data_IF_866044852000
#
_entry.id   IF_866044852000
#
_cell.length_a   1.000
_cell.length_b   1.000
_cell.length_c   1.000
_cell.angle_alpha   90.00
_cell.angle_beta   90.00
_cell.angle_gamma   90.00
#
_symmetry.space_group_name_H-M   'P 1'
#
loop_
_entity.id
_entity.type
_entity.pdbx_description
1 polymer ?
#
# COMPACT_ATOMS: atom_id res chain seq x y z
N UNK A 1 4.06 1.75 0.45
CA UNK A 1 4.03 0.54 0.17
C UNK A 1 4.39 0.16 1.92
N UNK A 2 4.53 -1.60 2.31
CA UNK A 2 5.69 -1.93 3.27
C UNK A 2 7.41 -1.39 3.36
N UNK A 3 7.96 -1.38 2.62
CA UNK A 3 9.27 -1.02 1.76
C UNK A 3 9.10 0.69 2.78
N UNK A 4 8.35 1.34 2.60
CA UNK A 4 8.89 2.72 2.49
C UNK A 4 8.12 3.16 4.07
N UNK A 5 7.42 2.48 4.40
CA UNK A 5 6.63 2.59 5.77
C UNK A 5 7.70 1.98 7.02
N UNK A 6 8.67 0.84 6.55
CA UNK A 6 9.72 0.26 7.00
C UNK A 6 11.13 1.13 6.91
N UNK A 7 11.31 2.09 6.39
CA UNK A 7 12.63 3.12 6.05
C UNK A 7 12.53 3.99 6.51
N UNK A 8 11.33 5.03 5.93
CA UNK A 8 11.06 6.43 6.57
C UNK A 8 11.23 6.89 7.89
N UNK A 9 11.05 5.82 8.62
CA UNK A 9 11.18 6.27 10.00
C UNK A 9 12.73 6.04 10.67
N UNK A 10 13.29 4.98 9.87
CA UNK A 10 14.95 5.35 10.66
C UNK A 10 15.53 6.79 9.53
N UNK A 11 15.28 7.19 8.39
CA UNK A 11 15.54 8.10 7.89
C UNK A 11 15.34 9.46 8.29
N UNK A 12 14.25 9.65 9.61
CA UNK A 12 13.82 10.68 9.92
C UNK A 12 14.34 10.97 11.49
N UNK A 13 14.88 9.39 11.88
CA UNK A 13 15.38 9.23 13.24
C UNK A 13 16.81 9.75 13.07
N UNK A 14 17.34 9.24 12.08
CA UNK A 14 18.85 9.65 11.39
C UNK A 14 19.14 11.13 11.32
N UNK A 15 18.14 11.94 10.82
CA UNK A 15 18.02 13.12 10.40
C UNK A 15 17.58 14.29 12.04
N UNK A 16 16.84 13.37 12.91
CA UNK A 16 16.67 14.32 14.18
C UNK A 16 15.31 14.82 13.25
N UNK A 17 14.41 14.59 12.71
CA UNK A 17 13.00 15.34 12.33
C UNK A 17 11.94 14.27 12.92
N UNK A 18 10.44 15.16 12.68
CA UNK A 18 9.17 14.00 12.79
C UNK A 18 9.24 13.41 11.35
N UNK A 19 9.01 12.04 11.62
CA UNK A 19 8.20 11.61 10.40
C UNK A 19 6.93 11.41 10.04
N UNK A 20 6.06 11.85 9.34
CA UNK A 20 4.99 11.91 8.80
C UNK A 20 4.18 11.07 7.96
N UNK A 21 3.12 10.46 8.30
CA UNK A 21 3.53 8.88 7.64
C UNK A 21 1.52 8.92 6.70
N UNK A 22 1.84 8.82 5.54
CA UNK A 22 0.36 7.83 5.12
C UNK A 22 -0.91 9.50 5.25
N UNK A 23 0.45 10.33 4.31
CA UNK A 23 -0.48 11.75 4.02
C UNK A 23 -1.46 11.28 2.86
N UNK A 24 -2.56 12.25 2.91
CA UNK A 24 -3.69 12.18 1.97
C UNK A 24 -3.84 13.44 0.72
N UNK A 25 -3.07 14.35 1.85
CA UNK A 25 -3.12 15.98 1.34
C UNK A 25 -2.07 16.33 1.30
N UNK A 26 -1.75 17.70 0.98
CA UNK A 26 -0.71 18.82 1.16
C UNK A 26 -1.45 20.02 1.25
N UNK A 27 -1.67 20.65 2.25
CA UNK A 27 -2.64 21.86 2.15
C UNK A 27 -1.16 23.39 2.22
N UNK A 28 -0.02 22.92 2.41
CA UNK A 28 1.03 24.03 2.21
C UNK A 28 2.02 23.20 2.63
N UNK A 29 3.41 23.90 2.09
CA UNK A 29 4.24 23.27 2.20
C UNK A 29 5.24 22.67 3.58
N UNK A 30 4.48 22.73 4.57
CA UNK A 30 4.62 22.38 6.10
C UNK A 30 3.74 21.66 6.63
N UNK A 31 2.52 21.70 5.71
CA UNK A 31 1.31 21.04 6.63
C UNK A 31 0.44 20.04 5.90
N UNK A 32 -0.11 18.92 6.34
CA UNK A 32 -0.53 18.22 5.86
C UNK A 32 -1.82 17.58 6.39
N UNK A 33 -2.47 16.49 5.53
CA UNK A 33 -3.69 15.62 6.25
C UNK A 33 -3.17 14.43 6.09
N UNK A 34 -3.66 13.94 7.19
CA UNK A 34 -3.08 12.15 7.48
C UNK A 34 -4.68 11.82 8.16
N UNK A 35 -4.83 10.49 7.87
CA UNK A 35 -6.23 9.78 8.27
C UNK A 35 -5.60 9.29 9.81
N UNK A 36 -6.19 9.17 10.78
CA UNK A 36 -5.91 8.82 11.89
C UNK A 36 -7.38 7.96 12.60
N UNK A 37 -7.00 7.28 14.14
CA UNK A 37 -8.06 6.29 14.28
C UNK A 37 -8.46 5.68 13.56
N UNK A 38 -8.11 4.83 12.47
CA UNK A 38 -8.54 3.82 11.41
C UNK A 38 -9.15 4.66 10.23
N UNK A 39 -8.91 5.83 9.91
CA UNK A 39 -9.88 6.88 9.14
C UNK A 39 -10.87 7.72 9.42
N UNK A 40 -11.23 7.15 11.06
CA UNK A 40 -12.51 7.88 11.11
C UNK A 40 -12.26 9.55 11.64
N UNK A 41 -10.82 10.02 11.49
CA UNK A 41 -10.66 11.20 11.93
C UNK A 41 -9.59 11.87 10.82
N UNK A 42 -9.69 12.78 10.59
CA UNK A 42 -8.38 12.87 9.78
C UNK A 42 -7.73 14.49 10.60
N UNK A 43 -6.79 13.64 10.43
CA UNK A 43 -5.65 15.29 11.33
C UNK A 43 -4.42 16.23 10.41
N UNK A 44 -4.96 17.28 10.55
CA UNK A 44 -3.93 17.93 9.81
C UNK A 44 -2.54 18.34 10.96
N UNK A 45 -1.63 17.88 10.30
CA UNK A 45 -0.18 18.08 10.85
C UNK A 45 0.32 18.84 10.49
N UNK A 46 1.01 20.41 10.85
CA UNK A 46 1.93 20.96 10.68
C UNK A 46 3.42 20.77 10.80
N UNK A 47 4.48 20.64 10.35
CA UNK A 47 5.80 20.76 10.98
C UNK A 47 6.57 21.56 10.99
N UNK A 48 7.54 21.67 11.89
CA UNK A 48 8.51 22.71 12.35
C UNK A 48 9.58 22.49 11.60
N UNK A 49 10.15 20.95 11.00
CA UNK A 49 11.09 20.71 10.84
C UNK A 49 11.79 21.17 9.22
N UNK A 50 13.32 21.68 9.22
CA UNK A 50 13.93 21.86 7.99
C UNK A 50 13.64 21.03 6.84
N UNK A 51 13.65 19.71 6.90
CA UNK A 51 13.29 18.07 5.72
C UNK A 51 12.17 17.86 6.56
N UNK A 52 11.18 17.35 5.74
CA UNK A 52 10.03 16.48 6.02
C UNK A 52 9.96 15.05 5.46
N UNK A 53 10.50 14.28 6.30
CA UNK A 53 9.91 12.64 5.66
C UNK A 53 8.72 11.88 5.92
N UNK A 54 8.06 11.83 4.79
CA UNK A 54 6.87 11.67 4.60
C UNK A 54 6.54 10.86 3.93
N UNK A 55 5.54 9.49 3.98
CA UNK A 55 4.96 8.64 3.30
C UNK A 55 3.66 8.93 2.70
N UNK A 56 3.82 8.94 1.63
CA UNK A 56 2.53 8.89 1.07
C UNK A 56 1.29 8.26 0.74
N UNK A 57 0.31 8.01 1.05
CA UNK A 57 -1.01 7.04 0.84
C UNK A 57 -1.08 6.74 -1.00
N UNK A 58 -0.68 5.77 -1.21
CA UNK A 58 -0.73 5.23 -2.68
C UNK A 58 -2.00 6.07 -3.83
N UNK A 59 -2.94 6.33 -2.78
CA UNK A 59 -4.25 6.29 -3.43
C UNK A 59 -4.79 7.76 -3.27
N UNK A 60 -3.86 8.33 -2.61
CA UNK A 60 -4.72 9.97 -1.71
C UNK A 60 -4.21 11.04 -3.02
N UNK A 61 -3.15 10.84 -4.08
CA UNK A 61 -3.21 11.57 -5.34
C UNK A 61 -3.39 11.14 -6.25
N UNK A 62 -3.92 11.88 -7.52
CA UNK A 62 -3.60 11.22 -8.97
C UNK A 62 -2.59 10.93 -9.77
N UNK A 63 -1.97 9.99 -9.97
CA UNK A 63 -1.48 9.92 -11.10
C UNK A 63 -0.84 11.16 -12.06
N UNK A 64 0.51 11.76 -12.21
CA UNK A 64 0.63 13.02 -12.84
C UNK A 64 1.26 12.37 -14.65
N UNK A 65 1.55 13.07 -15.88
CA UNK A 65 1.88 12.55 -16.44
C UNK A 65 3.42 11.74 -16.16
N UNK A 66 3.55 10.25 -16.84
CA UNK A 66 4.92 9.66 -17.33
C UNK A 66 5.62 10.29 -17.77
N UNK A 67 5.40 11.47 -18.87
CA UNK A 67 6.38 11.65 -19.72
C UNK A 67 6.90 13.51 -19.76
N UNK A 68 7.60 13.95 -19.51
CA UNK A 68 7.03 15.81 -20.42
C UNK A 68 8.24 16.34 -19.19
N UNK A 69 8.50 15.78 -18.24
CA UNK A 69 9.89 16.39 -17.28
C UNK A 69 11.38 16.49 -18.14
N UNK A 70 12.09 17.40 -17.17
CA UNK A 70 13.51 17.62 -17.84
C UNK A 70 14.49 17.87 -16.46
N UNK A 71 14.11 16.74 -15.80
CA UNK A 71 14.61 17.04 -14.46
C UNK A 71 15.96 16.16 -14.80
N UNK A 72 17.12 16.98 -14.22
CA UNK A 72 18.63 15.99 -14.40
C UNK A 72 18.79 14.90 -13.89
N UNK A 73 19.23 13.75 -13.84
CA UNK A 73 19.94 12.82 -13.81
C UNK A 73 21.39 12.77 -12.58
N UNK A 74 21.25 12.49 -11.69
CA UNK A 74 23.01 12.23 -11.04
C UNK A 74 23.38 11.30 -10.18
N UNK A 75 24.27 10.76 -10.87
CA UNK A 75 24.74 9.78 -10.03
C UNK A 75 25.26 9.43 -9.02
N UNK A 76 24.61 9.01 -8.06
CA UNK A 76 25.11 8.42 -6.23
C UNK A 76 25.75 7.28 -6.30
N UNK A 77 26.99 7.13 -5.78
CA UNK A 77 27.37 5.84 -5.60
C UNK A 77 27.06 5.40 -4.64
N UNK A 78 26.67 3.82 -4.20
CA UNK A 78 26.36 3.46 -2.99
C UNK A 78 26.95 3.34 -2.14
N UNK A 79 26.38 3.45 -0.66
CA UNK A 79 27.25 3.31 0.46
C UNK A 79 27.36 2.19 0.68
N UNK A 80 28.76 1.70 1.43
CA UNK A 80 29.14 0.13 1.85
C UNK A 80 28.49 -0.87 2.29
N UNK A 81 28.08 -1.80 1.94
CA UNK A 81 27.77 -2.96 2.66
C UNK A 81 27.69 -2.75 4.22
N UNK A 82 26.80 -3.07 5.37
CA UNK A 82 26.78 -2.98 6.60
C UNK A 82 27.05 -4.29 6.82
N UNK A 83 26.92 -5.41 5.97
CA UNK A 83 26.98 -6.88 5.88
C UNK A 83 25.93 -7.44 6.92
N UNK A 84 24.98 -6.76 7.86
CA UNK A 84 23.59 -6.91 8.60
C UNK A 84 23.06 -7.88 8.05
N UNK A 85 22.60 -7.62 6.73
CA UNK A 85 21.35 -8.69 6.00
C UNK A 85 21.78 -8.90 4.83
N UNK A 86 20.96 -10.38 4.60
CA UNK A 86 21.68 -10.89 3.28
C UNK A 86 19.98 -11.32 2.41
N UNK A 87 19.87 -10.83 1.20
CA UNK A 87 18.99 -11.21 0.26
C UNK A 87 19.19 -12.61 -0.08
N UNK A 88 19.03 -14.03 0.25
CA UNK A 88 19.04 -15.11 0.42
C UNK A 88 17.94 -15.24 -1.09
N UNK A 89 16.61 -15.66 -1.21
CA UNK A 89 15.61 -15.83 -1.85
C UNK A 89 14.29 -15.15 -1.67
N UNK A 90 13.78 -14.94 -2.42
CA UNK A 90 12.20 -14.70 -2.16
C UNK A 90 11.22 -15.48 -3.25
N UNK A 91 10.31 -16.08 -2.50
CA UNK A 91 9.42 -16.65 -3.21
C UNK A 91 8.30 -16.18 -3.38
N UNK A 92 7.75 -15.83 -4.98
CA UNK A 92 6.79 -15.06 -5.13
C UNK A 92 5.50 -15.87 -5.45
N UNK A 93 4.42 -15.74 -5.15
CA UNK A 93 3.67 -16.73 -5.45
C UNK A 93 3.35 -16.04 -6.65
N UNK A 94 3.41 -16.97 -7.47
CA UNK A 94 2.32 -17.04 -9.41
C UNK A 94 1.63 -17.02 -9.17
N UNK A 95 0.89 -15.37 -9.15
CA UNK A 95 -0.50 -15.71 -9.10
C UNK A 95 -1.13 -15.90 -10.61
N UNK A 96 -2.07 -16.45 -11.12
CA UNK A 96 -2.80 -16.68 -12.55
C UNK A 96 -3.98 -15.70 -12.57
N UNK A 97 -3.97 -15.10 -11.57
CA UNK A 97 -4.73 -13.51 -11.92
C UNK A 97 -4.18 -12.06 -11.06
N UNK A 98 -4.53 -10.84 -11.84
CA UNK A 98 -3.56 -9.67 -11.41
C UNK A 98 -3.18 -9.47 -9.72
N UNK A 99 -2.60 -8.92 -9.91
CA UNK A 99 -1.81 -8.86 -7.75
C UNK A 99 -3.14 -7.61 -7.22
N UNK A 100 -3.92 -7.63 -6.10
CA UNK A 100 -4.86 -6.84 -5.33
C UNK A 100 -4.52 -5.11 -5.79
N UNK A 101 -2.84 -5.05 -5.39
CA UNK A 101 -2.60 -3.74 -5.23
C UNK A 101 -2.64 -2.89 -6.29
N UNK A 102 -2.13 -3.82 -7.28
CA UNK A 102 -2.42 -3.54 -8.91
C UNK A 102 -3.70 -3.36 -9.92
N UNK A 103 -4.56 -4.56 -9.36
CA UNK A 103 -5.70 -4.79 -10.11
C UNK A 103 -6.94 -3.04 -10.52
N UNK A 104 -7.36 -3.09 -11.85
CA UNK A 104 -8.02 -1.99 -12.14
C UNK A 104 -9.62 -2.39 -11.86
N UNK A 105 -9.87 -3.68 -11.72
CA UNK A 105 -11.22 -4.30 -11.27
C UNK A 105 -10.42 -5.18 -10.43
N UNK A 106 -11.48 -5.37 -9.01
CA UNK A 106 -11.60 -6.26 -7.92
C UNK A 106 -12.85 -7.05 -7.43
N UNK A 107 -12.84 -8.60 -7.35
CA UNK A 107 -14.41 -8.87 -7.08
C UNK A 107 -14.04 -9.52 -5.75
N UNK A 108 -14.81 -8.77 -4.90
CA UNK A 108 -14.59 -8.95 -3.26
C UNK A 108 -15.39 -9.84 -2.87
N UNK A 109 -15.11 -10.54 -1.79
CA UNK A 109 -16.11 -11.74 -1.26
C UNK A 109 -15.99 -11.33 0.27
N UNK A 110 -17.13 -11.77 1.45
CA UNK A 110 -17.07 -12.05 2.45
C UNK A 110 -17.54 -12.92 3.08
N UNK A 111 -17.72 -12.98 4.14
CA UNK A 111 -18.36 -13.99 5.64
C UNK A 111 -19.71 -14.04 4.58
N UNK A 112 -20.38 -13.24 4.18
CA UNK A 112 -21.79 -13.36 3.73
C UNK A 112 -22.13 -14.63 2.39
N UNK A 113 -21.17 -15.45 2.30
CA UNK A 113 -20.82 -16.47 1.21
C UNK A 113 -20.95 -17.91 1.72
N UNK A 114 -20.39 -17.65 3.07
CA UNK A 114 -20.66 -19.07 3.94
C UNK A 114 -19.43 -20.00 4.11
N UNK A 115 -19.13 -20.07 3.09
CA UNK A 115 -17.66 -20.86 2.90
C UNK A 115 -16.97 -20.49 1.62
N UNK A 116 -15.42 -21.30 1.95
CA UNK A 116 -14.77 -20.80 0.71
C UNK A 116 -14.81 -21.47 -0.79
N UNK A 117 -16.01 -22.75 -0.59
CA UNK A 117 -16.46 -22.94 -2.06
C UNK A 117 -17.28 -22.60 -2.29
N UNK A 118 -18.42 -21.65 -1.59
CA UNK A 118 -19.27 -20.44 -2.66
C UNK A 118 -18.49 -19.84 -3.05
N UNK A 119 -17.63 -19.21 -1.96
CA UNK A 119 -16.35 -17.92 -2.31
C UNK A 119 -15.76 -18.04 -4.01
N UNK A 120 -15.27 -19.52 -4.32
CA UNK A 120 -14.77 -19.91 -5.27
C UNK A 120 -15.96 -19.45 -6.46
N UNK A 121 -16.67 -20.51 -6.27
CA UNK A 121 -17.69 -20.98 -6.80
C UNK A 121 -18.73 -19.28 -7.58
N UNK A 122 -18.50 -18.45 -7.18
CA UNK A 122 -19.28 -17.12 -7.13
C UNK A 122 -18.37 -15.78 -7.58
N UNK A 123 -17.33 -15.54 -7.16
CA UNK A 123 -16.61 -14.93 -7.63
C UNK A 123 -15.22 -14.93 -8.62
N UNK A 124 -14.89 -16.30 -8.63
CA UNK A 124 -13.87 -16.43 -10.20
C UNK A 124 -14.45 -16.26 -11.21
N UNK A 125 -15.86 -16.86 -11.77
CA UNK A 125 -15.98 -17.16 -12.51
C UNK A 125 -16.68 -15.29 -13.17
N UNK A 126 -16.76 -14.28 -12.23
CA UNK A 126 -17.21 -12.99 -12.48
C UNK A 126 -15.82 -12.62 -12.75
N UNK A 127 -14.75 -12.73 -12.16
CA UNK A 127 -12.94 -12.65 -12.07
C UNK A 127 -12.72 -12.50 -13.10
N UNK A 128 -12.84 -13.74 -14.01
CA UNK A 128 -12.21 -14.08 -14.94
C UNK A 128 -12.82 -13.69 -16.30
N UNK A 129 -14.35 -13.18 -16.13
CA UNK A 129 -14.94 -12.21 -17.11
C UNK A 129 -14.34 -10.78 -17.25
N UNK A 130 -14.28 -10.24 -16.03
CA UNK A 130 -13.86 -9.27 -15.86
C UNK A 130 -12.18 -8.78 -15.94
N UNK A 131 -11.39 -10.09 -16.19
CA UNK A 131 -10.09 -9.62 -15.72
C UNK A 131 -9.66 -9.13 -14.38
N UNK A 132 -10.33 -9.44 -13.42
CA UNK A 132 -10.04 -8.71 -12.06
C UNK A 132 -9.82 -9.66 -11.22
N UNK A 133 -8.75 -9.35 -10.12
CA UNK A 133 -8.08 -9.65 -8.94
C UNK A 133 -8.79 -10.39 -7.79
N UNK A 134 -9.11 -11.03 -7.15
CA UNK A 134 -9.95 -11.42 -5.65
C UNK A 134 -9.74 -10.94 -4.68
N UNK A 135 -10.66 -10.12 -3.85
CA UNK A 135 -10.46 -9.46 -3.06
C UNK A 135 -11.63 -10.18 -1.75
N UNK A 136 -10.91 -10.10 -0.47
CA UNK A 136 -11.81 -10.43 0.49
C UNK A 136 -11.81 -9.29 1.77
N UNK A 137 -12.88 -9.50 2.67
CA UNK A 137 -12.96 -8.40 4.26
C UNK A 137 -12.49 -9.65 5.03
N UNK A 138 -11.90 -8.70 6.17
CA UNK A 138 -10.88 -10.01 7.18
C UNK A 138 -11.84 -10.97 7.71
N UNK A 139 -13.65 -10.90 7.96
CA UNK A 139 -14.24 -11.96 8.30
C UNK A 139 -14.10 -13.07 7.70
N UNK A 140 -13.90 -12.98 6.17
CA UNK A 140 -13.26 -14.15 5.30
C UNK A 140 -12.06 -14.82 5.75
N UNK A 141 -11.11 -13.76 5.62
CA UNK A 141 -9.78 -14.41 6.26
C UNK A 141 -9.90 -15.56 7.47
N UNK A 142 -10.48 -14.67 8.53
CA UNK A 142 -10.44 -14.96 9.97
C UNK A 142 -11.48 -16.27 10.03
N UNK A 143 -12.15 -16.56 9.30
CA UNK A 143 -12.78 -17.51 9.06
C UNK A 143 -12.71 -19.19 8.11
N UNK A 144 -11.21 -18.98 7.53
CA UNK A 144 -10.65 -19.53 6.77
C UNK A 144 -11.26 -19.83 5.32
N UNK A 145 -11.73 -18.74 4.83
CA UNK A 145 -12.61 -19.34 3.25
C UNK A 145 -11.48 -18.70 2.71
N UNK A 146 -10.59 -17.93 2.67
CA UNK A 146 -9.53 -17.48 1.65
C UNK A 146 -8.35 -17.36 2.55
N UNK A 147 -7.10 -17.03 1.82
CA UNK A 147 -5.83 -16.60 2.47
C UNK A 147 -5.89 -15.25 2.79
N UNK A 148 -4.44 -14.78 3.85
CA UNK A 148 -4.43 -13.27 3.91
C UNK A 148 -4.03 -12.24 2.84
N UNK A 149 -3.62 -12.83 1.66
CA UNK A 149 -3.29 -12.48 0.82
C UNK A 149 -4.33 -11.57 -0.08
N UNK A 150 -5.64 -11.94 0.29
CA UNK A 150 -6.65 -11.61 -0.49
C UNK A 150 -7.15 -10.16 0.24
N UNK A 151 -6.93 -10.09 1.29
CA UNK A 151 -7.39 -9.56 2.85
C UNK A 151 -7.34 -8.05 2.10
N UNK A 152 -8.25 -7.29 1.61
CA UNK A 152 -8.70 -5.87 1.62
C UNK A 152 -9.14 -5.46 2.72
N UNK A 153 -8.37 -4.25 3.07
CA UNK A 153 -8.63 -2.70 4.29
C UNK A 153 -7.38 -2.60 4.49
N UNK A 154 -7.87 -1.70 5.94
CA UNK A 154 -6.78 -1.25 6.46
C UNK A 154 -5.99 -1.98 7.53
N UNK A 155 -6.00 -3.11 7.77
CA UNK A 155 -5.14 -4.59 7.94
C UNK A 155 -4.64 -5.35 6.86
N UNK A 156 -5.04 -5.19 5.72
CA UNK A 156 -4.92 -5.93 4.27
C UNK A 156 -4.10 -4.96 3.24
N UNK A 157 -4.25 -5.24 2.23
CA UNK A 157 -3.92 -4.31 0.97
C UNK A 157 -4.87 -3.07 0.83
N UNK A 158 -4.23 -2.03 0.58
CA UNK A 158 -5.30 -1.07 0.43
C UNK A 158 -4.83 -1.28 -0.84
N UNK A 159 -6.12 -1.00 -1.55
CA UNK A 159 -6.46 -0.91 -3.04
C UNK A 159 -7.12 0.20 -3.63
N UNK A 160 -6.70 0.31 -5.01
CA UNK A 160 -7.79 1.61 -5.78
C UNK A 160 -8.24 1.33 -6.79
N UNK A 161 -8.99 0.00 -7.42
CA UNK A 161 -9.29 -0.12 -8.44
C UNK A 161 -10.28 1.21 -9.44
#
# INVERSE_FOLDING_TARGET
TAYGKNIAPRIAAHLDVAQISDITAVDAPDTFERPIYAGNAIATVQSSDPIKVITVRATGFDPVAAEGGSASVEKIEAAADAGMSQFVSRELTKLDRPELTSATIIVSGGRGLGNGENYTKILEPLADKLGAALGASRAAVDAGFVPNDYQVGQTGKIVAP
#
